data_IF_401139815549
#
_entry.id   IF_401139815549
#
_cell.length_a   1.000
_cell.length_b   1.000
_cell.length_c   1.000
_cell.angle_alpha   90.00
_cell.angle_beta   90.00
_cell.angle_gamma   90.00
#
_symmetry.space_group_name_H-M   'P 1'
#
loop_
_entity.id
_entity.type
_entity.pdbx_description
1 polymer ?
#
# COMPACT_ATOMS: atom_id res chain seq x y z
N UNK A 1 59.62 67.42 -107.97
CA UNK A 1 58.99 67.51 -108.73
C UNK A 1 57.26 67.13 -108.55
N UNK A 2 56.69 66.94 -107.63
CA UNK A 2 55.99 67.92 -107.52
C UNK A 2 55.81 67.49 -105.38
N UNK A 3 56.17 68.13 -104.57
CA UNK A 3 55.58 68.67 -103.56
C UNK A 3 54.34 68.50 -103.04
N UNK A 4 54.74 68.23 -101.63
CA UNK A 4 53.38 68.03 -100.57
C UNK A 4 52.77 69.00 -100.74
N UNK A 5 51.87 68.35 -99.72
CA UNK A 5 50.68 69.23 -99.06
C UNK A 5 50.57 68.34 -97.66
N UNK A 6 50.41 68.98 -96.64
CA UNK A 6 50.20 68.38 -95.18
C UNK A 6 49.09 69.09 -95.10
N UNK A 7 47.95 68.42 -94.37
CA UNK A 7 47.42 69.21 -93.27
C UNK A 7 46.80 68.61 -92.14
N UNK A 8 47.41 69.47 -90.90
CA UNK A 8 47.42 68.49 -89.54
C UNK A 8 45.92 68.14 -88.82
N UNK A 9 46.03 66.99 -87.95
CA UNK A 9 44.98 67.09 -87.05
C UNK A 9 45.77 66.91 -85.67
N UNK A 10 45.47 67.91 -84.67
CA UNK A 10 46.28 67.29 -83.34
C UNK A 10 45.30 67.17 -82.54
N UNK A 11 45.30 65.86 -82.38
CA UNK A 11 44.63 65.47 -80.63
C UNK A 11 45.90 64.74 -79.64
N UNK A 12 46.11 64.99 -79.15
CA UNK A 12 46.80 65.30 -77.23
C UNK A 12 47.13 63.59 -77.03
N UNK A 13 47.87 63.87 -76.26
CA UNK A 13 49.19 63.35 -75.39
C UNK A 13 48.26 62.17 -74.65
N UNK A 14 48.25 61.20 -74.70
CA UNK A 14 48.46 60.30 -73.33
C UNK A 14 49.20 59.16 -73.15
N UNK A 15 49.47 59.41 -71.41
CA UNK A 15 50.72 58.31 -71.38
C UNK A 15 50.18 56.85 -71.36
N UNK A 16 50.87 56.38 -71.85
CA UNK A 16 50.69 54.62 -71.96
C UNK A 16 51.40 54.14 -71.00
N UNK A 17 51.39 53.93 -69.31
CA UNK A 17 51.67 53.23 -68.51
C UNK A 17 49.83 52.93 -67.71
N UNK A 18 49.42 51.97 -68.06
CA UNK A 18 48.39 50.91 -66.79
C UNK A 18 48.45 49.47 -66.80
N UNK A 19 48.46 49.33 -67.94
CA UNK A 19 48.62 47.72 -68.51
C UNK A 19 49.28 47.13 -67.79
N UNK A 20 50.68 47.05 -68.00
CA UNK A 20 51.72 46.10 -67.83
C UNK A 20 51.22 45.69 -65.97
N UNK A 21 50.93 47.16 -65.05
CA UNK A 21 51.13 47.17 -64.05
C UNK A 21 49.67 45.79 -63.09
N UNK A 22 48.77 46.07 -64.25
CA UNK A 22 47.70 45.15 -64.17
C UNK A 22 48.49 43.60 -63.86
N UNK A 23 49.04 43.10 -65.01
CA UNK A 23 49.02 41.77 -64.90
C UNK A 23 49.71 41.63 -63.76
N UNK A 24 51.02 42.14 -63.95
CA UNK A 24 52.14 41.36 -62.62
C UNK A 24 51.37 41.09 -61.47
N UNK A 25 50.59 42.41 -60.88
CA UNK A 25 49.55 42.41 -60.26
C UNK A 25 48.45 40.96 -59.65
N UNK A 26 47.86 40.43 -61.01
CA UNK A 26 47.17 39.53 -60.89
C UNK A 26 48.19 38.13 -60.72
N UNK A 27 49.01 37.82 -61.24
CA UNK A 27 50.50 37.07 -61.50
C UNK A 27 50.76 37.08 -59.54
N UNK A 28 51.16 38.41 -59.11
CA UNK A 28 51.08 38.12 -57.43
C UNK A 28 49.98 37.73 -56.72
N UNK A 29 49.10 38.10 -57.17
CA UNK A 29 48.09 37.57 -55.87
C UNK A 29 47.79 36.34 -56.36
N UNK A 30 48.24 35.69 -57.63
CA UNK A 30 47.94 33.95 -58.01
C UNK A 30 48.93 33.32 -56.95
N UNK A 31 50.22 33.67 -57.09
CA UNK A 31 51.42 33.22 -56.24
C UNK A 31 50.84 33.50 -54.93
N UNK A 32 50.19 34.20 -54.09
CA UNK A 32 49.40 34.39 -53.30
C UNK A 32 49.00 33.30 -52.79
N UNK A 33 47.64 33.30 -53.17
CA UNK A 33 46.88 32.18 -53.64
C UNK A 33 46.78 30.71 -53.27
N UNK A 34 48.55 30.63 -54.18
CA UNK A 34 49.06 29.27 -54.38
C UNK A 34 49.47 28.89 -53.24
N UNK A 35 50.54 30.01 -52.63
CA UNK A 35 51.50 29.80 -51.25
C UNK A 35 50.05 29.70 -50.06
N UNK A 36 49.00 30.22 -49.68
CA UNK A 36 48.10 30.11 -49.22
C UNK A 36 47.81 28.82 -48.65
N UNK A 37 47.25 28.44 -49.95
CA UNK A 37 47.01 26.96 -50.27
C UNK A 37 47.80 25.85 -49.83
N UNK A 38 49.14 25.72 -49.91
CA UNK A 38 50.01 24.96 -50.02
C UNK A 38 51.23 24.92 -48.62
N UNK A 39 50.92 26.04 -48.25
CA UNK A 39 51.94 26.39 -46.81
C UNK A 39 51.26 26.65 -45.40
N UNK A 40 50.97 25.97 -44.37
CA UNK A 40 50.10 26.13 -43.05
C UNK A 40 50.66 27.30 -42.85
N UNK A 41 52.06 27.76 -42.73
CA UNK A 41 53.07 28.72 -42.33
C UNK A 41 52.48 30.20 -42.98
N UNK A 42 52.34 30.42 -44.01
CA UNK A 42 51.71 31.07 -44.73
C UNK A 42 50.26 31.71 -44.71
N UNK A 43 49.57 30.62 -44.65
CA UNK A 43 48.20 30.74 -44.35
C UNK A 43 47.51 31.50 -42.60
N UNK A 44 48.74 30.99 -41.62
CA UNK A 44 48.92 31.62 -40.57
C UNK A 44 49.20 32.91 -40.46
N UNK A 45 50.34 33.43 -41.44
CA UNK A 45 50.43 34.55 -41.32
C UNK A 45 49.48 35.59 -42.14
N UNK A 46 48.73 34.94 -43.15
CA UNK A 46 47.93 35.87 -43.66
C UNK A 46 46.78 35.53 -42.95
N UNK A 47 46.25 34.97 -42.51
CA UNK A 47 44.98 34.90 -41.07
C UNK A 47 45.55 35.95 -40.22
N UNK A 48 46.49 36.16 -39.96
CA UNK A 48 46.60 37.14 -38.80
C UNK A 48 46.99 38.56 -39.23
N UNK A 49 46.75 38.76 -40.69
CA UNK A 49 46.96 40.02 -41.31
C UNK A 49 45.27 40.37 -41.77
N UNK A 50 44.75 39.61 -42.18
CA UNK A 50 42.99 39.27 -42.62
C UNK A 50 42.29 39.60 -41.16
N UNK A 51 42.97 38.81 -39.79
CA UNK A 51 41.84 39.00 -38.70
C UNK A 51 41.92 40.51 -38.59
N UNK A 52 42.84 41.83 -38.78
CA UNK A 52 42.62 43.12 -38.49
C UNK A 52 42.01 43.92 -39.27
N UNK A 53 40.89 43.23 -40.06
CA UNK A 53 40.50 43.87 -41.33
C UNK A 53 39.02 43.77 -41.12
N UNK A 54 38.11 45.26 -40.78
CA UNK A 54 36.43 44.96 -40.00
C UNK A 54 35.77 43.94 -40.85
N UNK A 55 35.86 43.65 -42.01
CA UNK A 55 34.83 42.68 -42.84
C UNK A 55 35.34 41.23 -42.87
N UNK A 56 36.33 41.22 -43.25
CA UNK A 56 36.70 39.86 -43.32
C UNK A 56 37.06 38.63 -41.72
N UNK A 57 37.46 39.52 -41.02
CA UNK A 57 37.91 39.01 -39.52
C UNK A 57 36.54 38.83 -38.93
N UNK A 58 35.89 39.86 -38.75
CA UNK A 58 34.46 38.51 -38.35
C UNK A 58 33.59 37.27 -38.48
N UNK A 59 34.12 37.29 -39.97
CA UNK A 59 33.49 35.47 -40.57
C UNK A 59 34.93 34.70 -39.64
N UNK A 60 36.39 34.73 -39.78
CA UNK A 60 37.12 34.21 -39.17
C UNK A 60 37.25 33.90 -38.02
N UNK A 61 37.06 35.16 -37.12
CA UNK A 61 37.39 35.24 -35.66
C UNK A 61 36.23 33.72 -34.93
N UNK A 62 35.04 33.28 -35.83
CA UNK A 62 33.89 32.36 -34.93
C UNK A 62 34.56 31.29 -35.53
N UNK A 63 34.97 30.64 -36.24
CA UNK A 63 35.43 29.29 -36.65
C UNK A 63 37.23 29.25 -35.90
N UNK A 64 36.92 28.49 -35.38
CA UNK A 64 38.31 27.89 -34.35
C UNK A 64 39.49 27.84 -35.26
N UNK A 65 40.65 27.66 -35.05
CA UNK A 65 41.66 27.90 -35.77
C UNK A 65 42.37 26.20 -35.74
N UNK A 66 43.07 25.42 -36.67
CA UNK A 66 43.50 24.68 -36.40
C UNK A 66 43.94 23.84 -35.43
N UNK A 67 45.02 24.77 -34.45
CA UNK A 67 45.77 24.84 -33.29
C UNK A 67 44.43 25.14 -32.29
N UNK A 68 43.65 25.63 -32.47
CA UNK A 68 42.54 25.26 -31.31
C UNK A 68 41.58 24.22 -31.12
N UNK A 69 41.42 23.97 -32.92
CA UNK A 69 41.05 22.47 -32.65
C UNK A 69 41.52 20.86 -32.02
N UNK A 70 43.22 21.14 -32.64
CA UNK A 70 44.14 20.65 -31.90
C UNK A 70 44.07 20.25 -30.75
N UNK A 71 43.86 21.47 -29.68
CA UNK A 71 44.14 22.22 -28.91
C UNK A 71 42.74 21.12 -27.96
N UNK A 72 41.57 21.51 -28.17
CA UNK A 72 40.43 21.28 -27.82
C UNK A 72 40.45 19.32 -27.71
N UNK A 73 40.65 18.77 -28.87
CA UNK A 73 41.08 17.66 -29.13
C UNK A 73 42.07 16.52 -27.80
N UNK A 74 42.63 17.80 -27.69
CA UNK A 74 44.20 16.74 -26.79
C UNK A 74 43.05 17.37 -25.22
N UNK A 75 42.69 18.89 -24.94
CA UNK A 75 41.99 18.40 -23.72
C UNK A 75 40.97 17.54 -23.28
N UNK A 76 40.30 17.11 -24.57
CA UNK A 76 39.27 16.44 -24.63
C UNK A 76 39.95 14.56 -24.36
N UNK A 77 40.71 14.59 -25.43
CA UNK A 77 41.43 13.04 -24.91
C UNK A 77 41.71 13.09 -23.63
N UNK A 78 42.96 13.86 -22.83
CA UNK A 78 43.68 14.07 -21.76
C UNK A 78 41.84 13.87 -20.65
N UNK A 79 41.18 14.32 -20.45
CA UNK A 79 39.62 14.78 -19.70
C UNK A 79 39.15 12.69 -20.02
N UNK A 80 39.32 12.12 -21.01
CA UNK A 80 38.63 10.75 -21.42
C UNK A 80 39.71 9.96 -20.69
N UNK A 81 40.73 10.30 -20.70
CA UNK A 81 42.24 9.09 -20.32
C UNK A 81 42.31 9.35 -18.72
N UNK A 82 42.39 10.43 -18.13
CA UNK A 82 43.08 10.92 -17.09
C UNK A 82 41.74 10.99 -15.95
N UNK A 83 40.85 11.76 -16.07
CA UNK A 83 39.75 11.80 -15.28
C UNK A 83 38.34 11.31 -15.35
N UNK A 84 38.32 10.14 -16.71
CA UNK A 84 36.89 9.45 -16.52
C UNK A 84 37.09 8.07 -16.45
N UNK A 85 36.29 6.87 -15.76
CA UNK A 85 36.38 5.91 -15.61
C UNK A 85 36.18 5.37 -17.35
N UNK A 86 36.64 4.05 -17.35
CA UNK A 86 36.45 3.68 -18.68
C UNK A 86 35.29 3.28 -19.03
N UNK A 87 33.93 3.32 -18.55
CA UNK A 87 32.67 2.79 -19.06
C UNK A 87 32.42 4.30 -18.92
N UNK A 88 32.27 5.40 -18.45
CA UNK A 88 31.99 6.73 -18.96
C UNK A 88 32.50 7.21 -19.82
N UNK A 89 34.16 7.13 -20.19
CA UNK A 89 35.10 7.03 -21.66
C UNK A 89 34.25 7.23 -22.88
N UNK A 90 33.95 5.79 -22.57
CA UNK A 90 33.21 4.83 -23.63
C UNK A 90 32.22 5.17 -24.09
N UNK A 91 30.88 5.39 -23.35
CA UNK A 91 29.73 6.35 -23.65
C UNK A 91 29.94 7.57 -24.40
N UNK A 92 30.70 8.26 -24.27
CA UNK A 92 30.70 9.59 -24.72
C UNK A 92 31.83 9.51 -26.04
N UNK A 93 32.54 8.59 -25.75
CA UNK A 93 33.20 8.39 -26.88
C UNK A 93 32.24 7.79 -28.16
N UNK A 94 31.62 6.66 -27.87
CA UNK A 94 30.19 6.39 -28.14
C UNK A 94 29.71 7.12 -29.56
N UNK A 95 29.21 8.43 -28.32
CA UNK A 95 28.22 9.34 -29.48
C UNK A 95 28.72 9.97 -30.23
N UNK A 96 30.45 10.33 -30.27
CA UNK A 96 31.23 10.70 -31.05
C UNK A 96 31.14 9.66 -32.15
N UNK A 97 31.66 8.79 -32.12
CA UNK A 97 31.56 7.50 -33.09
C UNK A 97 29.94 7.68 -34.21
N UNK A 98 28.97 7.53 -33.48
CA UNK A 98 27.89 7.70 -34.21
C UNK A 98 27.67 8.99 -35.05
N UNK A 99 28.03 10.29 -34.50
CA UNK A 99 27.85 11.61 -34.86
C UNK A 99 29.11 11.92 -36.12
N UNK A 100 30.62 11.64 -35.45
CA UNK A 100 31.91 12.19 -36.50
C UNK A 100 32.91 10.90 -36.35
N UNK A 101 32.97 9.68 -37.24
CA UNK A 101 34.05 9.20 -37.02
C UNK A 101 35.49 9.87 -37.57
N UNK A 102 35.54 10.72 -38.21
CA UNK A 102 36.98 11.54 -37.92
C UNK A 102 37.18 12.34 -36.73
N UNK A 103 36.23 12.71 -35.87
CA UNK A 103 36.64 13.29 -35.26
C UNK A 103 36.74 11.96 -34.03
N UNK A 104 35.79 10.85 -33.80
CA UNK A 104 36.30 9.38 -33.13
C UNK A 104 37.89 9.11 -32.99
N UNK A 105 38.27 9.07 -34.65
CA UNK A 105 39.55 7.99 -34.60
C UNK A 105 40.60 9.17 -34.30
N UNK A 106 40.34 10.26 -34.18
CA UNK A 106 41.35 11.16 -33.92
C UNK A 106 41.52 11.02 -32.51
N UNK A 107 40.76 11.48 -31.88
CA UNK A 107 40.18 11.08 -30.08
C UNK A 107 40.67 9.82 -30.12
N UNK A 108 40.56 8.61 -30.71
CA UNK A 108 41.21 7.60 -30.21
C UNK A 108 42.83 7.89 -30.22
N UNK A 109 43.04 8.33 -31.23
CA UNK A 109 44.64 8.33 -31.47
C UNK A 109 45.30 9.01 -30.28
N UNK A 110 45.11 9.65 -30.18
CA UNK A 110 45.32 11.11 -28.97
C UNK A 110 44.95 10.52 -27.50
N UNK A 111 44.05 9.62 -27.08
CA UNK A 111 44.24 9.26 -25.90
C UNK A 111 45.03 7.98 -26.33
N UNK A 112 45.43 6.89 -26.92
CA UNK A 112 46.43 5.90 -27.19
C UNK A 112 47.76 6.59 -26.92
N UNK A 113 47.99 7.41 -27.27
CA UNK A 113 49.25 8.73 -27.09
C UNK A 113 49.10 8.99 -25.61
N UNK A 114 48.13 9.22 -25.00
CA UNK A 114 48.35 9.49 -23.19
C UNK A 114 48.26 8.01 -22.66
N UNK A 115 47.33 6.96 -22.61
CA UNK A 115 47.77 5.94 -22.29
C UNK A 115 46.75 5.03 -22.79
N UNK A 116 48.06 4.39 -23.72
CA UNK A 116 46.97 2.75 -24.46
C UNK A 116 46.50 2.20 -24.06
N UNK A 117 47.21 1.77 -22.34
CA UNK A 117 46.07 0.69 -21.64
C UNK A 117 44.99 0.87 -21.10
N UNK A 118 44.40 2.31 -21.17
CA UNK A 118 43.25 3.11 -20.45
C UNK A 118 42.25 2.84 -21.87
N UNK A 119 42.74 3.44 -23.05
CA UNK A 119 42.38 3.18 -24.18
C UNK A 119 42.12 2.03 -24.65
N UNK A 120 42.53 0.95 -24.69
CA UNK A 120 42.35 -0.08 -24.58
C UNK A 120 41.28 -1.11 -23.86
N UNK A 121 41.14 -0.14 -22.72
CA UNK A 121 39.76 -0.74 -22.29
C UNK A 121 38.50 0.11 -22.20
N UNK A 122 38.82 1.23 -22.60
CA UNK A 122 37.45 2.01 -23.35
C UNK A 122 37.07 1.02 -24.75
N UNK A 123 37.96 0.88 -25.41
CA UNK A 123 37.49 0.12 -26.36
C UNK A 123 37.10 -0.94 -26.27
N UNK A 124 37.09 -1.76 -25.04
CA UNK A 124 36.30 -3.07 -24.80
C UNK A 124 35.22 -3.04 -24.44
N UNK A 125 34.79 -1.48 -23.30
CA UNK A 125 33.76 -1.17 -23.33
C UNK A 125 32.52 -0.48 -24.36
N UNK A 126 33.41 -0.40 -25.34
CA UNK A 126 32.88 0.41 -26.73
C UNK A 126 32.28 -1.23 -27.55
N UNK A 127 33.03 -1.81 -27.32
CA UNK A 127 32.79 -3.41 -28.17
C UNK A 127 31.49 -4.20 -27.22
N UNK A 128 31.39 -3.87 -25.52
CA UNK A 128 30.52 -4.25 -24.89
C UNK A 128 29.16 -3.69 -24.78
N UNK A 129 29.29 -2.12 -25.08
CA UNK A 129 28.23 -1.54 -25.88
C UNK A 129 27.45 -2.08 -27.47
N UNK A 130 28.39 -2.04 -28.60
CA UNK A 130 27.99 -2.74 -29.53
C UNK A 130 27.82 -3.90 -29.65
N UNK A 131 28.00 -4.91 -28.85
CA UNK A 131 27.79 -6.45 -28.65
C UNK A 131 25.89 -6.14 -28.05
N UNK A 132 25.56 -5.19 -26.98
CA UNK A 132 24.48 -5.11 -26.66
C UNK A 132 23.37 -4.54 -28.13
N UNK A 133 23.26 -5.35 -28.52
CA UNK A 133 22.08 -5.25 -30.14
C UNK A 133 21.08 -5.12 -29.74
N UNK A 134 20.11 -5.39 -28.32
CA UNK A 134 18.99 -5.10 -28.27
C UNK A 134 18.88 -4.58 -26.76
N UNK A 135 19.24 -3.29 -26.63
CA UNK A 135 18.50 -2.32 -25.82
C UNK A 135 17.43 -2.55 -25.19
N UNK A 136 16.82 -2.95 -26.53
CA UNK A 136 15.07 -3.10 -26.27
C UNK A 136 14.47 -4.04 -25.43
N UNK A 137 15.19 -5.14 -25.65
CA UNK A 137 15.13 -6.42 -24.88
C UNK A 137 15.71 -6.09 -23.69
N UNK A 138 16.63 -5.72 -23.51
CA UNK A 138 17.18 -5.08 -22.01
C UNK A 138 16.64 -4.22 -21.04
N UNK A 139 16.17 -3.10 -21.88
CA UNK A 139 14.60 -2.02 -21.31
C UNK A 139 13.84 -3.09 -21.09
N UNK A 140 13.49 -4.14 -21.93
CA UNK A 140 12.09 -4.73 -21.80
C UNK A 140 12.18 -5.84 -20.34
N UNK A 141 13.24 -5.86 -20.35
CA UNK A 141 13.46 -7.01 -19.32
C UNK A 141 13.13 -6.60 -18.26
N UNK A 142 13.92 -5.28 -17.93
CA UNK A 142 14.18 -4.53 -17.06
C UNK A 142 13.10 -3.64 -16.09
N UNK A 143 12.04 -3.44 -17.66
CA UNK A 143 11.07 -3.19 -17.39
C UNK A 143 9.82 -4.21 -16.71
N UNK A 144 10.06 -5.55 -17.40
CA UNK A 144 9.28 -7.00 -16.47
C UNK A 144 10.10 -7.09 -15.25
N UNK A 145 11.07 -6.96 -14.97
CA UNK A 145 11.84 -7.44 -13.51
C UNK A 145 11.12 -6.47 -12.45
N UNK A 146 10.91 -4.85 -12.92
CA UNK A 146 10.55 -3.92 -12.28
C UNK A 146 8.95 -4.16 -11.99
N UNK A 147 8.24 -4.97 -12.69
CA UNK A 147 6.75 -5.02 -12.87
C UNK A 147 6.75 -6.19 -11.83
N UNK A 148 8.01 -7.10 -11.72
CA UNK A 148 7.69 -7.98 -11.05
C UNK A 148 7.80 -8.64 -9.66
N UNK A 149 8.80 -6.99 -9.34
CA UNK A 149 9.30 -6.24 -8.08
C UNK A 149 8.17 -5.55 -7.44
N UNK A 150 7.40 -4.93 -8.39
CA UNK A 150 6.19 -3.92 -7.61
C UNK A 150 4.97 -5.19 -7.39
N UNK A 151 4.83 -6.13 -7.98
CA UNK A 151 3.89 -7.32 -7.58
C UNK A 151 4.17 -7.84 -6.60
N UNK A 152 5.59 -8.35 -6.23
CA UNK A 152 6.14 -9.05 -4.89
C UNK A 152 5.65 -8.21 -3.91
N UNK A 153 5.81 -6.58 -3.73
CA UNK A 153 6.32 -5.51 -2.92
C UNK A 153 4.33 -5.79 -2.54
N UNK A 154 3.78 -5.47 -3.51
CA UNK A 154 2.42 -5.36 -2.98
C UNK A 154 1.55 -7.13 -2.40
N UNK A 155 2.50 -8.22 -2.67
CA UNK A 155 2.03 -9.38 -1.85
C UNK A 155 2.67 -9.53 -0.43
N UNK A 156 3.61 -8.83 -0.78
CA UNK A 156 4.64 -8.58 1.14
C UNK A 156 3.80 -7.66 1.46
N UNK A 157 3.16 -6.76 0.94
CA UNK A 157 1.92 -5.54 1.87
C UNK A 157 0.89 -5.94 2.47
N UNK A 158 0.23 -6.77 1.76
CA UNK A 158 -0.96 -7.72 1.75
C UNK A 158 -1.23 -8.72 2.72
N UNK A 159 0.59 -9.76 2.59
CA UNK A 159 0.62 -10.46 4.16
C UNK A 159 0.51 -9.69 5.15
N UNK A 160 1.31 -8.46 5.41
CA UNK A 160 1.59 -7.91 6.22
C UNK A 160 0.42 -7.21 7.11
N UNK A 161 -0.94 -6.57 6.22
CA UNK A 161 -2.24 -6.62 6.65
C UNK A 161 -2.95 -7.80 7.87
N UNK A 162 -3.63 -6.66 8.42
CA UNK A 162 -5.06 -8.04 8.65
C UNK A 162 -5.84 -7.93 7.44
N UNK A 163 -6.15 -9.61 7.51
CA UNK A 163 -7.00 -10.40 6.23
C UNK A 163 -7.95 -9.49 6.28
N UNK A 164 -8.89 -8.89 7.23
CA UNK A 164 -10.20 -7.63 6.46
C UNK A 164 -9.40 -6.66 6.18
N UNK A 165 -8.54 -6.17 6.46
CA UNK A 165 -7.95 -4.83 5.19
C UNK A 165 -7.05 -5.29 4.05
N UNK A 166 -6.63 -6.41 4.11
CA UNK A 166 -6.51 -7.38 2.74
C UNK A 166 -7.09 -7.78 2.12
N UNK A 167 -9.20 -8.07 2.47
CA UNK A 167 -9.56 -8.13 1.64
C UNK A 167 -10.77 -6.73 0.93
N UNK A 168 -10.83 -5.80 2.23
CA UNK A 168 -11.39 -4.59 1.62
C UNK A 168 -10.32 -3.92 0.60
N UNK A 169 -9.17 -3.88 0.65
CA UNK A 169 -8.25 -3.45 -0.26
C UNK A 169 -8.30 -3.72 -1.85
N UNK A 170 -8.59 -5.24 -1.66
CA UNK A 170 -9.08 -5.92 -2.66
C UNK A 170 -10.36 -5.97 -3.31
N UNK A 171 -11.37 -5.80 -2.51
CA UNK A 171 -12.26 -5.68 -2.98
C UNK A 171 -12.66 -3.53 -3.32
N UNK A 172 -11.68 -2.77 -2.92
CA UNK A 172 -12.01 -1.44 -3.22
C UNK A 172 -11.52 -1.40 -4.86
N UNK A 173 -10.31 -2.31 -5.13
CA UNK A 173 -10.03 -2.45 -6.23
C UNK A 173 -8.96 -1.18 -6.91
N UNK A 174 -9.11 0.15 -6.03
CA UNK A 174 -8.33 1.32 -6.83
C UNK A 174 -7.08 1.27 -6.68
N UNK A 175 -6.41 0.16 -5.74
CA UNK A 175 -4.82 0.29 -6.16
C UNK A 175 -4.17 -0.96 -6.90
N UNK A 176 -5.18 -1.86 -7.75
CA UNK A 176 -4.79 -2.65 -8.61
C UNK A 176 -4.87 -2.46 -10.55
N UNK A 177 -3.88 -2.33 -10.54
CA UNK A 177 -4.05 -2.31 -12.36
C UNK A 177 -4.67 -3.67 -12.88
N UNK A 178 -5.34 -3.62 -14.07
CA UNK A 178 -5.53 -4.77 -14.81
C UNK A 178 -4.40 -5.76 -14.70
N UNK A 179 -5.10 -7.08 -14.06
CA UNK A 179 -4.35 -8.01 -14.32
C UNK A 179 -3.37 -8.44 -13.42
N UNK A 180 -3.36 -7.27 -12.36
CA UNK A 180 -2.31 -7.48 -11.16
C UNK A 180 -2.59 -8.16 -9.76
N UNK A 181 -3.93 -7.86 -9.17
CA UNK A 181 -4.47 -8.67 -8.50
C UNK A 181 -4.01 -10.54 -8.25
N UNK A 182 -4.14 -10.93 -9.35
CA UNK A 182 -3.96 -12.51 -9.72
C UNK A 182 -2.17 -12.71 -9.51
N UNK A 183 -1.28 -11.66 -10.45
CA UNK A 183 0.16 -11.85 -10.38
C UNK A 183 0.61 -11.82 -8.58
N UNK A 184 -0.30 -10.84 -7.97
CA UNK A 184 0.36 -10.74 -6.26
C UNK A 184 -0.19 -11.87 -6.04
N UNK A 185 -1.33 -12.61 -5.93
CA UNK A 185 -1.20 -14.17 -5.39
C UNK A 185 -0.55 -15.28 -5.82
N UNK A 186 0.35 -14.81 -6.82
CA UNK A 186 1.43 -15.98 -7.49
C UNK A 186 2.33 -15.70 -6.93
N UNK A 187 3.06 -14.82 -6.27
CA UNK A 187 4.25 -14.42 -5.09
C UNK A 187 3.82 -14.31 -3.26
N UNK A 188 2.95 -14.62 -3.14
CA UNK A 188 1.89 -14.64 -2.12
C UNK A 188 1.74 -15.62 -1.38
N UNK A 189 2.51 -15.84 -0.19
CA UNK A 189 2.54 -17.17 0.83
C UNK A 189 1.09 -17.67 0.78
N UNK A 190 1.53 -18.91 0.85
CA UNK A 190 -0.11 -19.72 1.12
C UNK A 190 -1.05 -19.66 1.91
N UNK A 191 -0.52 -19.48 3.39
CA UNK A 191 -1.37 -18.73 4.43
C UNK A 191 -2.39 -17.87 3.87
N UNK A 192 -1.63 -16.84 4.17
CA UNK A 192 -2.09 -15.44 3.52
C UNK A 192 -3.03 -15.29 2.04
N UNK A 193 -2.59 -16.23 1.33
CA UNK A 193 -3.22 -16.34 0.05
C UNK A 193 -4.85 -17.15 0.68
N UNK A 194 -5.03 -18.23 0.95
CA UNK A 194 -5.75 -18.73 1.35
C UNK A 194 -6.99 -18.14 2.67
N UNK A 195 -6.34 -17.51 3.16
CA UNK A 195 -7.06 -16.80 4.14
C UNK A 195 -7.70 -15.70 3.48
N UNK A 196 -7.01 -15.01 2.94
CA UNK A 196 -7.28 -13.48 2.39
C UNK A 196 -8.87 -14.35 1.09
N UNK A 197 -8.34 -14.93 0.34
CA UNK A 197 -9.23 -15.92 -0.72
C UNK A 197 -10.77 -16.63 -0.38
N UNK A 198 -10.47 -16.99 1.03
CA UNK A 198 -11.41 -17.56 1.87
C UNK A 198 -12.90 -16.37 2.37
N UNK A 199 -12.17 -15.36 2.99
CA UNK A 199 -12.84 -14.25 3.20
C UNK A 199 -13.70 -12.77 2.02
N UNK A 200 -12.79 -12.98 1.11
CA UNK A 200 -13.79 -12.66 -0.13
C UNK A 200 -14.68 -13.08 -0.89
N UNK A 201 -15.30 -12.15 -1.22
CA UNK A 201 -17.27 -12.34 -2.06
C UNK A 201 -17.33 -13.94 -3.11
N UNK A 202 -18.10 -14.31 -3.11
CA UNK A 202 -17.78 -15.63 -4.11
C UNK A 202 -17.54 -15.53 -5.53
N UNK A 203 -17.80 -14.09 -5.99
CA UNK A 203 -17.76 -12.97 -7.30
C UNK A 203 -15.97 -12.99 -7.64
N UNK A 204 -15.56 -12.20 -6.77
CA UNK A 204 -14.25 -11.64 -6.90
C UNK A 204 -13.54 -13.07 -6.28
N UNK A 205 -13.18 -13.74 -5.14
CA UNK A 205 -12.20 -15.07 -5.30
C UNK A 205 -12.79 -15.64 -6.84
N UNK A 206 -13.38 -15.93 -7.60
CA UNK A 206 -13.99 -17.05 -8.15
C UNK A 206 -13.41 -16.23 -9.60
N UNK A 207 -13.83 -14.79 -10.09
CA UNK A 207 -12.69 -14.28 -11.21
C UNK A 207 -11.20 -14.08 -10.83
N UNK A 208 -10.80 -13.82 -9.60
CA UNK A 208 -8.96 -14.15 -9.74
C UNK A 208 -8.57 -15.17 -9.46
N UNK A 209 -9.28 -16.76 -8.76
CA UNK A 209 -8.79 -18.03 -9.38
C UNK A 209 -9.19 -17.76 -11.08
N UNK A 210 -9.90 -17.76 -11.59
CA UNK A 210 -10.56 -17.64 -13.12
C UNK A 210 -8.84 -17.17 -13.41
N UNK A 211 -8.87 -16.08 -13.08
CA UNK A 211 -7.16 -15.53 -14.43
C UNK A 211 -5.98 -16.09 -14.07
N UNK A 212 -5.88 -16.45 -12.27
CA UNK A 212 -4.91 -16.97 -12.29
C UNK A 212 -4.39 -18.18 -13.04
N UNK A 213 -5.93 -19.00 -13.11
CA UNK A 213 -5.20 -20.33 -13.56
C UNK A 213 -4.76 -20.08 -15.81
N UNK A 214 -5.16 -18.74 -15.86
CA UNK A 214 -4.29 -18.69 -16.99
C UNK A 214 -2.84 -18.21 -17.13
N UNK A 215 -2.93 -17.76 -15.94
CA UNK A 215 -1.05 -17.46 -15.42
C UNK A 215 -0.40 -18.66 -14.94
N UNK A 216 -0.97 -19.43 -13.80
CA UNK A 216 -0.37 -20.56 -13.45
C UNK A 216 -1.54 -21.42 -12.45
N UNK A 217 -1.86 -22.58 -13.59
CA UNK A 217 -2.77 -23.44 -13.19
C UNK A 217 -2.28 -24.54 -11.97
N UNK A 218 -1.24 -24.66 -11.50
CA UNK A 218 -0.95 -24.97 -10.44
C UNK A 218 -0.88 -24.53 -9.32
N UNK A 219 -0.03 -23.20 -9.56
CA UNK A 219 -0.74 -22.45 -8.09
C UNK A 219 -2.22 -22.20 -8.13
N UNK A 220 -3.05 -22.22 -8.89
CA UNK A 220 -4.56 -22.27 -8.62
C UNK A 220 -4.98 -23.46 -8.12
N UNK A 221 -4.98 -24.85 -8.40
CA UNK A 221 -4.70 -25.76 -7.77
C UNK A 221 -4.49 -25.94 -6.45
N UNK A 222 -3.43 -25.49 -6.28
CA UNK A 222 -3.32 -25.41 -4.63
C UNK A 222 -3.86 -24.56 -3.80
N UNK A 223 -4.29 -23.14 -4.23
CA UNK A 223 -4.92 -22.38 -3.60
C UNK A 223 -6.46 -22.83 -3.22
N UNK A 224 -6.93 -23.61 -4.40
CA UNK A 224 -8.07 -24.07 -4.19
C UNK A 224 -8.58 -25.22 -2.97
N UNK A 225 -7.27 -26.49 -3.34
CA UNK A 225 -7.19 -27.35 -2.26
C UNK A 225 -6.59 -26.18 -0.77
N UNK A 226 -5.91 -25.60 -0.75
CA UNK A 226 -5.86 -24.49 0.41
C UNK A 226 -7.39 -24.26 1.18
N UNK A 227 -8.01 -23.56 0.28
CA UNK A 227 -9.28 -22.66 0.50
C UNK A 227 -10.09 -23.90 0.98
N UNK A 228 -10.21 -24.98 0.50
CA UNK A 228 -11.16 -25.92 0.73
C UNK A 228 -10.45 -27.02 2.14
N UNK A 229 -9.72 -27.02 2.11
CA UNK A 229 -9.03 -27.09 3.70
C UNK A 229 -9.49 -25.68 4.88
N UNK A 230 -9.14 -24.51 4.73
CA UNK A 230 -9.36 -23.42 5.71
C UNK A 230 -11.07 -23.69 5.57
N UNK A 231 -11.95 -24.23 4.80
CA UNK A 231 -13.66 -24.22 4.43
C UNK A 231 -14.14 -25.01 5.37
N UNK A 232 -13.21 -26.31 5.59
CA UNK A 232 -13.40 -27.14 6.19
C UNK A 232 -12.93 -27.20 7.82
N UNK A 233 -12.27 -26.37 8.37
CA UNK A 233 -11.55 -25.74 9.59
C UNK A 233 -12.60 -24.94 10.13
N UNK A 234 -12.71 -24.02 9.78
CA UNK A 234 -14.06 -22.90 9.61
C UNK A 234 -15.08 -23.65 9.79
N UNK A 235 -15.92 -24.31 9.03
CA UNK A 235 -16.97 -25.46 9.23
C UNK A 235 -17.03 -25.88 10.67
N UNK A 236 -16.05 -26.58 10.99
CA UNK A 236 -15.92 -27.06 12.41
C UNK A 236 -15.78 -26.44 13.23
N UNK A 237 -15.14 -25.00 13.21
CA UNK A 237 -15.70 -24.39 14.42
C UNK A 237 -16.86 -24.18 14.51
N UNK A 238 -17.67 -23.58 13.28
CA UNK A 238 -19.32 -23.28 13.41
C UNK A 238 -19.73 -24.14 14.23
N UNK A 239 -19.83 -25.47 13.50
CA UNK A 239 -20.38 -26.97 14.58
C UNK A 239 -20.03 -27.03 15.88
N UNK A 240 -18.94 -26.58 15.99
CA UNK A 240 -18.97 -26.45 17.52
C UNK A 240 -19.62 -25.36 18.27
N UNK A 241 -19.21 -24.33 17.58
CA UNK A 241 -19.67 -23.36 18.38
C UNK A 241 -21.44 -23.48 18.27
N UNK A 242 -22.14 -23.29 17.38
CA UNK A 242 -23.30 -23.89 17.38
C UNK A 242 -23.74 -24.97 18.23
N UNK A 243 -23.12 -26.12 18.24
CA UNK A 243 -23.55 -26.98 19.78
C UNK A 243 -23.30 -26.47 21.02
N UNK A 244 -22.37 -25.63 21.50
CA UNK A 244 -22.48 -24.73 22.39
C UNK A 244 -23.36 -23.90 23.01
N UNK A 245 -23.41 -22.81 21.95
CA UNK A 245 -24.42 -22.01 21.78
C UNK A 245 -26.13 -22.50 21.92
N UNK A 246 -26.44 -23.45 21.55
CA UNK A 246 -27.74 -24.21 21.75
C UNK A 246 -27.45 -25.04 23.00
N UNK A 247 -26.65 -25.58 23.97
CA UNK A 247 -26.86 -26.37 25.01
C UNK A 247 -26.77 -24.81 26.25
N UNK A 248 -26.28 -24.12 26.02
CA UNK A 248 -25.96 -22.67 26.80
C UNK A 248 -26.86 -21.59 26.71
N UNK A 249 -27.73 -21.52 25.87
CA UNK A 249 -28.54 -20.74 25.37
C UNK A 249 -30.13 -21.07 26.52
N UNK A 250 -30.05 -22.34 26.66
CA UNK A 250 -31.26 -22.73 27.52
C UNK A 250 -31.01 -23.03 28.98
N UNK A 251 -29.81 -23.45 29.07
CA UNK A 251 -29.16 -23.64 30.28
C UNK A 251 -29.44 -22.55 31.59
N UNK A 252 -28.90 -22.69 32.77
CA UNK A 252 -28.71 -21.18 33.49
C UNK A 252 -27.72 -20.71 33.12
N UNK A 253 -27.44 -19.45 33.11
CA UNK A 253 -26.13 -18.91 33.10
C UNK A 253 -25.17 -18.79 34.29
N UNK A 254 -24.95 -18.79 35.19
CA UNK A 254 -24.38 -18.79 35.82
C UNK A 254 -23.44 -20.38 35.98
N UNK A 255 -24.08 -21.34 35.84
CA UNK A 255 -23.72 -22.83 35.08
C UNK A 255 -22.80 -22.53 34.11
N UNK A 256 -23.26 -22.26 32.78
CA UNK A 256 -22.96 -21.51 31.48
C UNK A 256 -21.41 -20.96 31.54
N UNK A 257 -21.67 -19.83 32.50
CA UNK A 257 -20.48 -19.03 32.59
C UNK A 257 -18.98 -20.04 33.10
N UNK A 258 -19.31 -21.20 34.19
CA UNK A 258 -18.19 -21.74 34.31
C UNK A 258 -17.64 -22.90 33.57
N UNK A 259 -17.97 -22.68 32.05
CA UNK A 259 -17.76 -23.11 31.09
C UNK A 259 -17.23 -22.38 29.73
N UNK A 260 -18.07 -21.35 29.65
CA UNK A 260 -17.94 -20.51 28.43
C UNK A 260 -17.04 -19.30 29.11
N UNK A 261 -16.66 -19.18 30.32
CA UNK A 261 -16.28 -17.85 31.05
C UNK A 261 -14.86 -18.10 31.27
N UNK A 262 -14.19 -19.46 30.19
CA UNK A 262 -12.61 -18.82 30.32
C UNK A 262 -11.91 -19.93 28.88
N UNK A 263 -11.19 -19.65 28.81
CA UNK A 263 -10.43 -20.26 27.16
C UNK A 263 -9.53 -21.31 27.73
N UNK A 264 -9.47 -22.03 28.89
CA UNK A 264 -8.50 -22.71 28.92
C UNK A 264 -8.56 -24.55 28.35
N UNK A 265 -9.64 -24.86 27.88
CA UNK A 265 -10.46 -25.73 27.22
C UNK A 265 -11.11 -25.74 26.23
N UNK A 266 -11.26 -24.61 26.07
CA UNK A 266 -12.32 -23.86 24.47
C UNK A 266 -11.55 -23.21 24.02
N UNK A 267 -10.88 -23.18 22.40
CA UNK A 267 -10.20 -21.89 21.90
C UNK A 267 -11.34 -20.40 21.86
N UNK A 268 -10.65 -19.37 22.03
CA UNK A 268 -11.00 -17.95 21.93
C UNK A 268 -12.06 -18.17 21.07
N UNK A 269 -11.73 -18.32 20.06
CA UNK A 269 -12.37 -18.20 18.68
C UNK A 269 -13.45 -19.27 18.44
N UNK A 270 -13.68 -20.31 18.99
CA UNK A 270 -15.08 -21.21 19.26
C UNK A 270 -15.64 -20.60 20.11
N UNK A 271 -14.96 -20.11 21.37
CA UNK A 271 -16.07 -18.92 22.22
C UNK A 271 -16.63 -17.80 21.79
N UNK A 272 -15.68 -17.19 20.67
CA UNK A 272 -16.50 -15.88 20.06
C UNK A 272 -17.68 -16.34 18.99
N UNK A 273 -17.41 -17.22 18.45
CA UNK A 273 -18.69 -17.49 17.82
C UNK A 273 -19.59 -18.06 18.21
N UNK A 274 -19.62 -18.71 19.61
CA UNK A 274 -20.51 -19.22 20.37
C UNK A 274 -21.24 -18.19 20.83
N UNK A 275 -20.79 -17.57 21.22
CA UNK A 275 -21.26 -15.98 21.87
C UNK A 275 -22.40 -14.89 20.41
N UNK A 276 -21.23 -14.93 19.48
CA UNK A 276 -22.25 -14.60 18.52
C UNK A 276 -23.54 -15.12 17.70
N UNK A 277 -23.60 -16.53 18.40
CA UNK A 277 -24.75 -17.18 17.75
C UNK A 277 -25.82 -18.16 18.84
N UNK A 278 -25.39 -17.34 20.02
CA UNK A 278 -26.54 -16.65 21.33
C UNK A 278 -27.16 -16.18 20.72
N UNK A 279 -28.32 -15.60 21.11
CA UNK A 279 -29.08 -14.18 20.96
C UNK A 279 -28.18 -12.68 22.27
N UNK A 280 -28.26 -11.74 21.95
CA UNK A 280 -26.84 -10.66 22.64
C UNK A 280 -27.88 -10.71 24.31
N UNK A 281 -29.05 -11.06 24.32
CA UNK A 281 -29.54 -11.62 25.83
C UNK A 281 -28.74 -12.91 26.53
N UNK A 282 -28.90 -13.80 26.06
CA UNK A 282 -28.43 -15.19 26.95
C UNK A 282 -27.04 -14.81 26.99
N UNK A 283 -25.75 -14.59 26.03
CA UNK A 283 -24.64 -14.01 25.91
C UNK A 283 -24.18 -13.16 26.98
N UNK A 284 -25.44 -11.80 27.07
CA UNK A 284 -24.97 -10.69 28.23
C UNK A 284 -25.64 -11.16 29.50
N UNK A 285 -26.24 -12.19 29.73
CA UNK A 285 -26.51 -12.84 31.07
C UNK A 285 -25.52 -14.32 31.33
N UNK A 286 -24.81 -14.57 30.55
CA UNK A 286 -23.97 -15.50 31.07
C UNK A 286 -22.15 -14.56 31.36
N UNK A 287 -22.05 -13.57 30.40
CA UNK A 287 -21.18 -12.43 30.83
C UNK A 287 -20.86 -11.92 32.10
N UNK A 288 -22.42 -11.58 32.35
CA UNK A 288 -22.05 -10.72 33.83
C UNK A 288 -21.45 -11.38 34.81
N UNK A 289 -21.62 -13.15 34.88
CA UNK A 289 -21.33 -13.59 35.57
C UNK A 289 -19.64 -14.04 35.69
N UNK A 290 -19.06 -13.96 35.00
CA UNK A 290 -17.73 -14.20 34.65
C UNK A 290 -17.16 -12.63 35.06
N UNK A 291 -15.73 -13.06 36.17
CA UNK A 291 -15.40 -12.28 36.66
C UNK A 291 -13.88 -12.01 36.30
N UNK A 292 -13.46 -12.68 35.56
CA UNK A 292 -11.70 -12.40 34.98
C UNK A 292 -11.65 -11.58 33.30
N UNK A 293 -11.61 -10.21 33.92
CA UNK A 293 -11.47 -9.40 32.79
C UNK A 293 -10.61 -9.49 31.76
N UNK A 294 -9.48 -10.10 31.75
CA UNK A 294 -8.28 -10.31 31.00
C UNK A 294 -8.79 -11.01 29.80
N UNK A 295 -9.58 -11.75 30.65
CA UNK A 295 -10.28 -13.03 29.36
C UNK A 295 -11.96 -12.65 28.39
N UNK A 296 -12.18 -11.59 29.57
CA UNK A 296 -13.49 -10.32 28.62
C UNK A 296 -12.86 -9.99 27.75
N UNK A 297 -11.71 -9.14 27.86
CA UNK A 297 -11.16 -8.19 26.99
C UNK A 297 -10.84 -9.14 25.64
N UNK A 298 -10.00 -10.16 26.17
CA UNK A 298 -9.29 -11.03 24.69
C UNK A 298 -10.92 -11.20 23.58
N UNK A 299 -11.89 -12.37 24.45
CA UNK A 299 -13.10 -12.73 23.99
C UNK A 299 -14.05 -11.60 23.23
N UNK A 300 -14.07 -9.92 23.43
CA UNK A 300 -14.64 -9.02 22.75
C UNK A 300 -13.50 -8.98 21.80
N UNK A 301 -12.01 -8.83 21.46
CA UNK A 301 -11.72 -8.86 20.89
C UNK A 301 -11.36 -9.79 19.56
N UNK A 302 -11.77 -10.92 20.39
CA UNK A 302 -12.09 -12.15 19.20
C UNK A 302 -13.28 -11.96 18.42
N UNK A 303 -14.45 -11.12 19.40
CA UNK A 303 -15.78 -11.33 18.82
C UNK A 303 -15.74 -10.21 17.40
N UNK A 304 -15.15 -9.20 17.84
CA UNK A 304 -14.63 -8.06 17.28
C UNK A 304 -14.15 -8.56 15.52
N UNK A 305 -12.69 -9.55 16.00
CA UNK A 305 -12.44 -9.80 14.57
C UNK A 305 -13.44 -10.56 13.85
N UNK A 306 -14.19 -11.52 14.20
CA UNK A 306 -15.06 -12.51 13.80
C UNK A 306 -16.19 -11.50 13.32
N UNK A 307 -16.97 -10.50 13.67
CA UNK A 307 -17.41 -9.92 13.02
C UNK A 307 -17.05 -9.15 11.87
N UNK A 308 -15.99 -8.71 11.72
CA UNK A 308 -14.81 -7.92 10.66
C UNK A 308 -15.15 -8.73 9.84
N UNK A 309 -14.31 -9.91 10.02
CA UNK A 309 -14.36 -10.69 8.91
C UNK A 309 -15.65 -11.58 8.36
N UNK A 310 -16.87 -11.53 8.83
CA UNK A 310 -18.02 -11.86 8.17
C UNK A 310 -18.88 -10.69 7.41
N UNK A 311 -18.02 -9.72 7.81
CA UNK A 311 -19.11 -8.36 7.55
C UNK A 311 -20.05 -8.32 7.81
N UNK A 312 -20.23 -8.11 9.25
CA UNK A 312 -21.81 -8.17 9.70
C UNK A 312 -22.41 -6.53 9.52
N UNK A 313 -23.26 -6.44 9.56
CA UNK A 313 -23.52 -4.81 9.62
C UNK A 313 -24.25 -4.00 10.59
N UNK A 314 -24.19 -4.87 11.74
CA UNK A 314 -24.53 -4.64 12.82
C UNK A 314 -23.47 -5.35 14.12
N UNK A 315 -22.70 -4.73 14.99
CA UNK A 315 -21.80 -5.84 16.03
C UNK A 315 -22.71 -6.02 16.97
N UNK A 316 -23.19 -7.69 17.24
CA UNK A 316 -23.40 -8.60 18.13
C UNK A 316 -22.70 -7.64 19.77
N UNK A 317 -21.40 -7.88 19.69
CA UNK A 317 -20.40 -7.31 20.67
C UNK A 317 -20.82 -5.89 21.24
N UNK A 318 -21.42 -4.91 20.56
CA UNK A 318 -22.00 -3.09 21.33
C UNK A 318 -23.16 -3.85 21.79
N UNK A 319 -24.39 -4.71 21.22
CA UNK A 319 -25.28 -4.99 21.96
C UNK A 319 -25.21 -6.14 22.99
N UNK A 320 -23.89 -6.90 23.32
CA UNK A 320 -23.81 -7.55 24.42
C UNK A 320 -23.03 -6.90 25.50
N UNK A 321 -22.17 -5.57 24.89
CA UNK A 321 -21.59 -5.31 26.40
C UNK A 321 -22.58 -3.90 26.70
N UNK A 322 -23.92 -3.51 25.58
CA UNK A 322 -25.08 -2.90 26.23
C UNK A 322 -26.05 -2.98 27.39
N UNK A 323 -26.08 -4.44 26.69
CA UNK A 323 -26.77 -5.24 28.19
C UNK A 323 -26.35 -5.87 28.92
N UNK A 324 -25.12 -5.88 28.99
CA UNK A 324 -24.07 -6.38 29.99
C UNK A 324 -23.98 -5.31 31.23
N UNK A 325 -23.42 -4.26 30.69
CA UNK A 325 -23.64 -3.21 31.52
C UNK A 325 -25.35 -2.60 32.31
N UNK A 326 -25.80 -2.97 31.52
CA UNK A 326 -27.22 -2.49 32.15
C UNK A 326 -27.76 -3.57 33.16
N UNK A 327 -27.07 -5.10 32.92
CA UNK A 327 -27.26 -6.28 34.01
C UNK A 327 -27.10 -6.14 35.15
N UNK A 328 -25.68 -5.35 34.98
CA UNK A 328 -24.67 -4.70 35.57
C UNK A 328 -25.08 -3.64 36.94
N UNK A 329 -25.90 -2.80 36.20
CA UNK A 329 -26.05 -1.75 37.17
C UNK A 329 -27.31 -2.32 37.73
N UNK A 330 -27.73 -3.08 37.14
CA UNK A 330 -29.47 -3.46 37.80
C UNK A 330 -29.19 -4.30 39.26
N UNK A 331 -28.02 -5.45 38.84
CA UNK A 331 -27.50 -6.20 39.78
C UNK A 331 -27.23 -5.62 41.48
N UNK A 332 -26.10 -4.26 40.68
CA UNK A 332 -25.41 -3.28 41.97
C UNK A 332 -26.79 -2.86 42.54
N UNK A 333 -27.83 -2.28 41.96
CA UNK A 333 -28.94 -1.50 42.22
C UNK A 333 -30.00 -2.53 43.52
N UNK A 334 -30.43 -3.33 43.01
CA UNK A 334 -31.05 -4.53 43.84
C UNK A 334 -29.78 -4.91 44.96
N UNK A 335 -29.15 -4.81 44.93
CA UNK A 335 -27.85 -5.33 45.83
C UNK A 335 -28.28 -4.56 46.95
N UNK A 336 -28.29 -3.23 46.82
CA UNK A 336 -28.49 -2.07 47.52
C UNK A 336 -29.70 -1.56 48.23
N UNK A 337 -31.18 -2.38 47.17
CA UNK A 337 -32.38 -2.51 47.64
C UNK A 337 -32.35 -3.21 48.66
N UNK A 338 -31.93 -4.59 48.46
CA UNK A 338 -31.96 -6.00 49.18
C UNK A 338 -31.47 -5.42 50.98
N UNK A 339 -30.56 -4.49 51.04
CA UNK A 339 -29.79 -4.41 52.11
C UNK A 339 -31.09 -3.24 52.81
N UNK A 340 -31.59 -1.86 52.02
CA UNK A 340 -32.27 -1.39 52.35
C UNK A 340 -33.96 -2.29 52.97
N UNK A 341 -34.52 -3.00 51.98
CA UNK A 341 -35.31 -3.75 53.08
C UNK A 341 -35.40 -4.76 54.15
N UNK A 342 -34.23 -5.21 54.26
CA UNK A 342 -33.17 -5.67 55.35
C UNK A 342 -33.16 -4.92 56.67
N UNK A 343 -32.78 -3.82 56.33
CA UNK A 343 -33.02 -3.12 57.58
C UNK A 343 -34.24 -2.09 57.84
N UNK A 344 -35.12 -2.45 57.38
CA UNK A 344 -36.40 -1.79 56.99
C UNK A 344 -36.97 -2.17 58.58
N UNK A 345 -37.93 -1.57 58.89
CA UNK A 345 -38.88 -2.27 60.04
C UNK A 345 -39.79 -3.03 59.11
N UNK A 346 -40.08 -4.81 59.63
CA UNK A 346 -40.65 -5.57 59.04
C UNK A 346 -42.41 -5.31 58.46
N UNK A 347 -42.95 -4.79 59.21
CA UNK A 347 -44.33 -4.61 59.03
C UNK A 347 -44.04 -3.50 57.91
N UNK A 348 -43.67 -2.79 57.67
CA UNK A 348 -43.53 -1.69 56.40
C UNK A 348 -42.45 -2.58 54.68
N UNK A 349 -42.09 -3.16 55.45
CA UNK A 349 -41.06 -4.27 54.36
C UNK A 349 -42.44 -5.16 53.65
N UNK A 350 -43.04 -5.93 54.84
CA UNK A 350 -44.09 -6.90 54.28
C UNK A 350 -45.08 -5.94 53.28
N UNK A 351 -45.92 -4.65 53.62
CA UNK A 351 -46.43 -4.35 52.84
C UNK A 351 -45.94 -3.30 51.83
N UNK A 352 -45.07 -2.52 51.75
CA UNK A 352 -44.54 -2.35 50.37
C UNK A 352 -44.15 -3.77 49.25
N UNK A 353 -44.02 -4.70 49.84
CA UNK A 353 -43.43 -5.72 49.10
C UNK A 353 -44.44 -6.32 48.22
N UNK A 354 -45.42 -6.49 49.17
CA UNK A 354 -47.02 -6.73 48.89
C UNK A 354 -47.60 -5.91 47.74
N UNK A 355 -47.38 -4.28 47.75
CA UNK A 355 -47.40 -3.27 46.69
C UNK A 355 -47.03 -3.67 45.59
N UNK A 356 -45.21 -4.16 45.80
CA UNK A 356 -44.84 -3.96 44.17
C UNK A 356 -45.11 -5.28 43.22
N UNK A 357 -45.60 -6.65 44.78
CA UNK A 357 -46.27 -7.71 43.69
C UNK A 357 -47.41 -7.27 43.39
N UNK A 358 -48.45 -5.96 43.57
CA UNK A 358 -49.31 -5.96 42.83
C UNK A 358 -49.44 -5.33 41.62
N UNK A 359 -47.86 -4.82 41.59
CA UNK A 359 -47.87 -3.70 40.17
C UNK A 359 -47.11 -4.45 38.97
N UNK A 360 -47.80 -4.89 37.90
CA UNK A 360 -46.96 -5.90 36.94
C UNK A 360 -46.93 -4.83 35.45
N UNK A 361 -47.11 -3.60 36.10
CA UNK A 361 -47.04 -3.00 34.54
C UNK A 361 -45.23 -2.21 34.74
N UNK A 362 -44.52 -2.18 33.31
CA UNK A 362 -43.22 -1.80 33.28
C UNK A 362 -42.69 -0.65 33.87
N UNK A 363 -41.62 -0.97 34.33
CA UNK A 363 -40.65 0.42 35.24
C UNK A 363 -40.00 0.76 34.24
N UNK A 364 -39.09 0.03 33.47
CA UNK A 364 -38.29 0.33 32.51
C UNK A 364 -37.97 -1.17 31.29
N UNK A 365 -37.84 -0.29 30.40
CA UNK A 365 -37.84 -1.08 29.22
C UNK A 365 -35.97 -0.50 28.58
N UNK A 366 -35.21 -1.42 28.68
CA UNK A 366 -34.00 -1.33 27.92
C UNK A 366 -35.14 -2.24 25.85
N UNK A 367 -34.86 -0.86 25.44
CA UNK A 367 -35.60 -1.54 23.69
C UNK A 367 -34.19 -1.97 23.50
N UNK A 368 -34.18 -3.03 22.77
CA UNK A 368 -32.57 -3.49 21.90
C UNK A 368 -33.27 -3.23 20.22
N UNK A 369 -33.38 -2.63 19.34
CA UNK A 369 -33.55 -2.32 18.24
C UNK A 369 -35.19 -2.70 18.25
N UNK A 370 -36.32 -3.03 17.54
CA UNK A 370 -37.33 -3.36 17.37
C UNK A 370 -37.90 -4.54 17.94
N UNK A 371 -37.32 -4.87 18.78
CA UNK A 371 -37.91 -6.49 20.12
C UNK A 371 -37.65 -5.60 21.10
N UNK A 372 -38.54 -6.59 21.60
CA UNK A 372 -39.08 -6.15 23.17
C UNK A 372 -37.57 -6.68 23.85
N UNK A 373 -36.57 -5.76 24.21
CA UNK A 373 -35.46 -5.85 25.09
C UNK A 373 -35.66 -6.59 26.53
N UNK A 374 -34.78 -6.21 28.01
CA UNK A 374 -35.32 -5.77 29.10
C UNK A 374 -36.10 -5.37 29.39
N UNK A 375 -37.38 -6.22 29.57
CA UNK A 375 -38.25 -4.98 30.62
C UNK A 375 -38.52 -5.51 32.28
N UNK A 376 -38.23 -4.72 33.13
CA UNK A 376 -38.55 -4.96 34.39
C UNK A 376 -40.02 -4.32 35.15
N UNK A 377 -40.63 -4.75 35.80
CA UNK A 377 -41.40 -4.59 36.54
C UNK A 377 -41.05 -4.47 38.03
N UNK A 378 -42.55 -3.35 38.79
CA UNK A 378 -42.61 -3.67 40.18
C UNK A 378 -42.53 -5.07 41.12
N UNK A 379 -42.89 -5.75 40.19
CA UNK A 379 -42.99 -7.76 40.56
C UNK A 379 -41.77 -8.57 40.29
N UNK A 380 -41.21 -8.25 39.21
CA UNK A 380 -39.83 -9.10 38.89
C UNK A 380 -38.66 -8.68 40.17
N UNK A 381 -39.15 -7.04 40.21
CA UNK A 381 -38.27 -6.47 41.59
C UNK A 381 -38.54 -6.84 42.62
N UNK A 382 -39.33 -6.82 42.47
CA UNK A 382 -39.91 -7.59 44.43
C UNK A 382 -39.34 -9.02 44.26
N UNK A 383 -39.58 -9.64 43.15
CA UNK A 383 -38.90 -11.19 43.83
C UNK A 383 -38.20 -11.32 44.18
N UNK A 384 -37.14 -10.40 42.99
CA UNK A 384 -35.80 -10.65 43.03
C UNK A 384 -35.25 -9.95 44.27
N UNK A 385 -35.87 -9.05 45.03
CA UNK A 385 -35.43 -8.57 46.42
C UNK A 385 -35.61 -9.97 47.17
N UNK A 386 -36.54 -10.74 47.18
CA UNK A 386 -36.89 -11.77 48.01
C UNK A 386 -36.13 -12.71 47.81
N UNK A 387 -35.57 -13.08 46.26
CA UNK A 387 -35.13 -14.30 46.13
C UNK A 387 -33.52 -14.13 46.89
N UNK A 388 -33.21 -12.67 46.74
CA UNK A 388 -31.74 -12.74 47.43
C UNK A 388 -31.39 -12.30 49.13
N UNK A 389 -32.47 -12.48 49.55
CA UNK A 389 -33.13 -11.73 51.28
C UNK A 389 -32.44 -13.19 51.89
N UNK A 390 -31.86 -12.68 52.95
CA UNK A 390 -31.57 -13.96 53.92
C UNK A 390 -32.68 -14.56 54.69
N UNK A 391 -32.94 -16.08 54.48
CA UNK A 391 -34.04 -17.23 54.65
C UNK A 391 -34.71 -16.14 56.16
N UNK A 392 -34.00 -15.82 57.31
CA UNK A 392 -34.21 -15.13 58.21
C UNK A 392 -35.01 -14.27 58.78
N UNK A 393 -34.81 -13.43 57.30
CA UNK A 393 -35.16 -11.83 57.30
C UNK A 393 -36.36 -11.80 56.26
N UNK A 394 -36.64 -12.83 55.82
CA UNK A 394 -37.72 -13.08 54.50
C UNK A 394 -38.85 -14.01 55.59
N UNK A 395 -38.50 -14.39 57.17
CA UNK A 395 -39.57 -15.35 57.42
C UNK A 395 -39.74 -14.36 58.67
N UNK A 396 -39.36 -12.90 59.29
CA UNK A 396 -39.76 -12.26 59.55
C UNK A 396 -40.49 -11.42 59.10
N UNK A 397 -40.64 -11.13 57.85
CA UNK A 397 -41.29 -10.15 56.75
C UNK A 397 -42.91 -10.71 56.44
N UNK A 398 -42.65 -12.57 56.66
CA UNK A 398 -43.24 -13.49 56.29
C UNK A 398 -44.41 -13.26 57.48
N UNK A 399 -44.30 -13.08 58.96
CA UNK A 399 -44.54 -13.10 59.68
C UNK A 399 -45.97 -12.11 59.86
N UNK A 400 -45.56 -11.26 59.19
CA UNK A 400 -46.49 -9.79 59.13
C UNK A 400 -47.61 -9.57 57.95
N UNK A 401 -47.09 -10.66 57.28
CA UNK A 401 -48.17 -11.00 55.84
C UNK A 401 -49.79 -11.92 56.10
N UNK A 402 -50.92 -11.74 55.62
CA UNK A 402 -51.50 -12.83 55.32
C UNK A 402 -51.32 -14.44 55.02
N UNK A 403 -51.69 -15.14 55.91
CA UNK A 403 -50.94 -16.71 55.35
C UNK A 403 -51.54 -16.79 53.99
N UNK A 404 -52.39 -16.50 52.96
CA UNK A 404 -52.75 -16.70 51.47
C UNK A 404 -51.87 -15.72 51.08
N UNK A 405 -51.11 -14.77 51.63
CA UNK A 405 -49.89 -14.38 50.71
C UNK A 405 -48.93 -14.67 50.70
N UNK A 406 -48.39 -15.15 51.80
CA UNK A 406 -47.10 -16.22 51.96
C UNK A 406 -47.43 -17.21 50.92
N UNK A 407 -48.26 -18.07 51.26
CA UNK A 407 -48.42 -19.01 50.49
C UNK A 407 -48.32 -18.85 48.74
N UNK A 408 -48.77 -17.40 48.26
CA UNK A 408 -48.37 -17.39 47.39
C UNK A 408 -47.53 -16.81 46.91
N UNK A 409 -46.45 -16.09 47.27
CA UNK A 409 -45.23 -15.51 47.21
C UNK A 409 -44.49 -16.91 47.68
N UNK A 410 -44.63 -18.26 48.49
CA UNK A 410 -43.66 -19.10 48.74
C UNK A 410 -43.77 -19.83 47.40
N UNK A 411 -45.12 -20.01 46.59
CA UNK A 411 -44.77 -20.85 45.41
C UNK A 411 -43.94 -20.18 44.01
N UNK A 412 -43.77 -18.59 43.93
CA UNK A 412 -43.59 -17.93 42.90
C UNK A 412 -41.78 -18.07 43.31
N UNK A 413 -41.39 -17.84 44.38
CA UNK A 413 -39.84 -18.16 44.76
C UNK A 413 -39.10 -19.52 44.74
N UNK A 414 -40.44 -20.54 44.61
CA UNK A 414 -40.08 -22.20 44.07
C UNK A 414 -40.09 -22.30 42.56
N UNK A 415 -41.17 -21.71 41.98
CA UNK A 415 -41.23 -22.00 40.47
C UNK A 415 -40.16 -21.82 39.54
N UNK A 416 -39.14 -20.64 39.83
CA UNK A 416 -38.15 -19.91 38.84
C UNK A 416 -36.77 -20.43 40.13
#
# INVERSE_FOLDING_TARGET
MSETNISEEVVEKKSRKPKVLGIIAVLLISILVVTYLVSDTFKGIVDGVLEDIPVIGGIIAGQPTEEELDKREDEIAKYYVEDLDPKSAAEKLYIVKGEDMALYSRLLRRMDQISAQKTDKVLDEIRNIEIRSDFLTDIYKEVQDEKSVAVQDKAKELESMSVRAAVDSIMDGSSYSEGEIEKTFLYMNDTASAEILYYLDGGTRSDILYKLSDLDMGRKKQLDKLIEQKTAEESEKDEKAGSLANIHTVGNPKESALVLGTDEEIDINILARTFMMMSEKASAEILVNVKDQEFLDRLYAEIELEESLRGTDQSVLVLISEIRAYLMEYEEKLGKLVKVYQRMNTQLAADSILELLANENELTVLQIREQDGYSLSDYIVAVDIMKRMRDANLKDIFENMEATDVSRITRILSEE
#
